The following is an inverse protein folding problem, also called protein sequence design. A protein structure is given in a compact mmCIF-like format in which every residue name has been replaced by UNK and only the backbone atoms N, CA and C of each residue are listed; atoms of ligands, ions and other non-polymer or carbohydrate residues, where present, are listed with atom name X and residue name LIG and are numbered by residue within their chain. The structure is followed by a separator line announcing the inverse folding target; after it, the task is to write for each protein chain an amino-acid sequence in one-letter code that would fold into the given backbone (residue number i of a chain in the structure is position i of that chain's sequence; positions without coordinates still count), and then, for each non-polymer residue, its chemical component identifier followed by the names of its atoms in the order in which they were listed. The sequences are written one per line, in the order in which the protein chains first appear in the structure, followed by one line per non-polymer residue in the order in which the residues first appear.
data_IF_993960165501
#
_entry.id   IF_993960165501
#
_cell.length_a   1.000
_cell.length_b   1.000
_cell.length_c   1.000
_cell.angle_alpha   90.00
_cell.angle_beta   90.00
_cell.angle_gamma   90.00
#
_symmetry.space_group_name_H-M   'P 1'
#
loop_
_entity.id
_entity.type
_entity.pdbx_description
1 polymer ?
#
# COMPACT_ATOMS: atom_id res chain seq x y z
N UNK A 1 16.16 19.71 14.69
CA UNK A 1 15.37 19.47 13.54
C UNK A 1 15.57 21.18 12.88
N UNK A 2 15.75 21.06 11.58
CA UNK A 2 15.91 22.13 10.74
C UNK A 2 14.40 21.89 10.27
N UNK A 3 14.07 23.23 9.83
CA UNK A 3 12.67 23.58 9.51
C UNK A 3 12.69 24.10 8.30
N UNK A 4 11.38 24.03 7.40
CA UNK A 4 11.35 24.71 6.25
C UNK A 4 12.84 24.19 5.10
N UNK A 5 13.38 23.38 5.20
CA UNK A 5 14.61 22.88 4.77
C UNK A 5 14.43 21.42 3.71
N UNK A 6 14.90 21.62 2.64
CA UNK A 6 15.07 20.36 1.71
C UNK A 6 16.41 20.07 1.25
N UNK A 7 16.55 18.62 1.19
CA UNK A 7 17.89 18.69 0.04
C UNK A 7 17.56 18.60 -1.78
N UNK A 8 18.48 19.17 -1.79
CA UNK A 8 18.71 19.20 -3.74
C UNK A 8 19.73 18.85 -4.13
N UNK A 9 20.99 18.09 -3.66
CA UNK A 9 21.62 17.10 -3.98
C UNK A 9 22.81 16.66 -2.95
N UNK A 10 23.23 15.24 -3.44
CA UNK A 10 23.07 14.40 -2.51
C UNK A 10 24.86 14.04 -3.60
N UNK A 11 26.44 14.35 -2.85
CA UNK A 11 27.42 14.22 -2.83
C UNK A 11 28.04 13.21 -2.42
N UNK A 12 28.94 12.31 -3.54
CA UNK A 12 29.87 11.10 -2.89
C UNK A 12 29.88 9.84 -3.90
N UNK A 13 29.92 8.99 -3.50
CA UNK A 13 30.76 8.04 -5.14
C UNK A 13 29.68 6.25 -4.43
N UNK A 14 29.61 5.92 -5.13
CA UNK A 14 29.49 4.29 -5.46
C UNK A 14 29.86 3.46 -4.10
N UNK A 15 31.55 4.33 -4.28
CA UNK A 15 32.79 3.13 -3.21
C UNK A 15 32.85 3.55 -2.50
N UNK A 16 33.00 5.25 -1.88
CA UNK A 16 32.81 5.75 -0.80
C UNK A 16 31.90 6.27 0.12
N UNK A 17 30.78 6.04 -0.81
CA UNK A 17 29.53 6.43 0.01
C UNK A 17 29.27 7.43 0.06
N UNK A 18 27.99 8.26 0.69
CA UNK A 18 27.70 9.70 0.55
C UNK A 18 28.95 10.45 1.76
N UNK A 19 29.18 11.16 0.77
CA UNK A 19 29.77 12.37 2.14
C UNK A 19 29.15 13.74 2.53
N UNK A 20 28.44 14.62 1.96
CA UNK A 20 27.44 15.52 2.52
C UNK A 20 26.26 15.90 1.47
N UNK A 21 25.65 16.39 2.16
CA UNK A 21 24.60 16.67 1.01
C UNK A 21 23.89 18.57 1.13
N UNK A 22 23.35 19.02 -0.25
CA UNK A 22 23.19 20.47 -0.33
C UNK A 22 21.97 20.68 0.34
N UNK A 23 21.75 21.24 1.42
CA UNK A 23 20.40 21.33 1.75
C UNK A 23 20.05 23.17 1.42
N UNK A 24 19.04 23.51 1.09
CA UNK A 24 18.12 24.91 0.71
C UNK A 24 17.35 24.70 2.09
N UNK A 25 16.88 26.26 2.59
CA UNK A 25 16.39 26.40 3.65
C UNK A 25 15.47 28.13 3.39
N UNK A 26 14.14 28.37 3.80
CA UNK A 26 13.19 28.97 3.33
C UNK A 26 12.55 29.27 4.72
N UNK A 27 12.67 30.84 5.00
CA UNK A 27 11.60 31.12 6.23
C UNK A 27 9.82 30.95 6.19
N UNK A 28 9.73 30.86 4.78
CA UNK A 28 8.51 30.21 4.26
C UNK A 28 8.06 29.66 4.44
N UNK A 29 8.96 28.37 3.87
CA UNK A 29 8.94 27.10 3.70
C UNK A 29 8.95 26.68 2.14
N UNK A 30 8.73 25.69 1.38
CA UNK A 30 9.27 25.21 0.35
C UNK A 30 10.67 25.76 -0.41
N UNK A 31 11.44 25.67 -0.09
CA UNK A 31 12.87 26.22 -0.51
C UNK A 31 13.03 26.23 -2.09
N UNK A 32 12.64 24.49 -2.16
CA UNK A 32 12.72 24.00 -3.57
C UNK A 32 11.97 24.69 -5.06
N UNK A 33 10.90 25.66 -4.48
CA UNK A 33 10.44 26.41 -5.35
C UNK A 33 10.52 27.64 -5.37
N UNK A 34 11.58 28.25 -4.52
CA UNK A 34 11.74 29.37 -4.11
C UNK A 34 13.58 29.48 -4.01
N UNK A 35 14.52 28.96 -5.11
CA UNK A 35 15.71 29.06 -5.30
C UNK A 35 16.77 29.73 -5.62
N UNK A 36 15.70 30.87 -6.39
CA UNK A 36 15.90 32.51 -6.70
C UNK A 36 16.18 33.58 -6.21
N UNK A 37 14.87 33.10 -4.73
CA UNK A 37 14.64 34.27 -3.68
C UNK A 37 16.14 34.57 -2.79
N UNK A 38 16.14 35.86 -2.76
CA UNK A 38 17.10 36.36 -1.74
C UNK A 38 17.26 35.59 -0.27
N UNK A 39 16.31 35.50 -0.09
CA UNK A 39 16.07 34.62 1.60
C UNK A 39 15.94 33.35 1.44
N UNK A 40 15.98 32.70 0.70
CA UNK A 40 17.17 31.47 0.14
C UNK A 40 18.17 31.06 0.60
N UNK A 41 18.21 30.33 1.89
CA UNK A 41 19.74 30.12 2.29
C UNK A 41 20.39 28.43 1.74
N UNK A 42 21.55 28.18 1.26
CA UNK A 42 22.05 26.89 0.88
C UNK A 42 23.50 26.58 1.83
N UNK A 43 22.80 25.21 2.20
CA UNK A 43 24.04 25.00 2.85
C UNK A 43 24.51 23.52 2.72
N UNK A 44 26.17 23.39 2.37
CA UNK A 44 26.83 21.89 2.52
C UNK A 44 26.16 21.04 4.02
N UNK A 45 26.01 20.23 4.47
CA UNK A 45 25.99 19.34 5.54
C UNK A 45 26.31 18.14 5.50
N UNK A 46 27.24 17.56 6.29
CA UNK A 46 27.99 16.44 6.23
C UNK A 46 27.15 15.45 6.69
N UNK A 47 26.71 13.82 5.84
CA UNK A 47 25.80 13.18 6.13
C UNK A 47 26.31 12.06 5.46
N UNK A 48 26.40 10.62 6.32
CA UNK A 48 26.91 9.58 5.90
C UNK A 48 25.70 8.60 5.27
N UNK A 49 24.07 9.46 5.55
CA UNK A 49 23.45 8.20 4.95
C UNK A 49 22.00 9.23 5.38
N UNK A 50 20.87 9.41 4.04
CA UNK A 50 20.07 10.14 3.65
C UNK A 50 18.36 8.99 3.70
N UNK A 51 17.77 9.02 4.63
CA UNK A 51 16.69 8.51 4.84
C UNK A 51 15.12 9.45 4.24
N UNK A 52 14.20 9.01 3.15
CA UNK A 52 13.39 9.50 2.90
C UNK A 52 12.07 8.90 3.53
N UNK A 53 11.43 9.63 4.40
CA UNK A 53 10.18 9.63 5.45
C UNK A 53 9.29 10.60 5.00
N UNK A 54 9.23 10.79 3.63
CA UNK A 54 7.42 11.49 3.03
C UNK A 54 6.62 10.92 2.59
N UNK A 55 5.94 10.10 3.09
CA UNK A 55 5.21 8.89 2.62
C UNK A 55 5.45 7.73 1.86
N UNK A 56 3.61 7.37 1.46
CA UNK A 56 3.80 6.34 0.79
C UNK A 56 2.70 7.10 -0.51
N UNK A 57 2.76 6.20 -1.84
CA UNK A 57 1.92 6.18 -2.34
C UNK A 57 1.40 4.64 -2.36
N UNK A 58 0.27 4.15 -2.95
CA UNK A 58 0.06 3.22 -3.19
C UNK A 58 0.13 2.22 -4.60
N UNK A 59 0.95 1.28 -4.62
CA UNK A 59 0.57 0.56 -6.11
C UNK A 59 -0.24 -0.23 -6.50
N UNK A 60 -1.42 0.37 -6.97
CA UNK A 60 -2.67 0.12 -6.85
C UNK A 60 -2.78 -0.22 -8.51
N UNK A 61 -2.15 0.26 -9.73
CA UNK A 61 -1.97 0.44 -11.25
C UNK A 61 -2.45 -0.85 -11.64
N UNK A 62 -1.60 -1.65 -11.15
CA UNK A 62 -2.17 -2.96 -11.77
C UNK A 62 -3.85 -4.01 -11.69
N UNK A 63 -3.85 -2.72 -10.63
CA UNK A 63 -5.62 -3.36 -10.55
C UNK A 63 -6.98 -2.79 -11.19
N UNK A 64 -6.24 -1.98 -12.15
CA UNK A 64 -7.19 -0.70 -13.52
C UNK A 64 -7.56 -2.37 -14.42
N UNK A 65 -8.88 -2.03 -14.19
CA UNK A 65 -9.73 -2.65 -14.97
C UNK A 65 -10.37 -4.42 -14.25
N UNK A 66 -9.90 -4.82 -13.02
CA UNK A 66 -10.68 -5.85 -12.15
C UNK A 66 -11.93 -5.05 -11.84
N UNK A 67 -12.31 -3.95 -11.53
CA UNK A 67 -13.30 -3.02 -11.10
C UNK A 67 -13.35 -3.25 -9.73
N UNK A 68 -12.37 -3.52 -8.97
CA UNK A 68 -11.82 -3.03 -7.60
C UNK A 68 -12.31 -1.77 -7.22
N UNK A 69 -12.85 -1.50 -5.91
CA UNK A 69 -12.46 0.25 -5.38
C UNK A 69 -11.90 0.29 -4.62
N UNK A 70 -11.07 1.61 -5.41
CA UNK A 70 -10.11 2.49 -4.51
C UNK A 70 -10.77 3.73 -3.69
N UNK A 71 -9.93 4.22 -2.82
CA UNK A 71 -10.21 5.61 -2.42
C UNK A 71 -9.29 6.55 -3.52
N UNK A 72 -9.81 7.97 -3.02
CA UNK A 72 -9.14 8.98 -3.82
C UNK A 72 -7.75 8.93 -4.18
N UNK A 73 -7.22 8.43 -2.67
CA UNK A 73 -5.62 8.58 -2.89
C UNK A 73 -5.26 7.10 -3.46
N UNK A 74 -6.20 6.06 -3.68
CA UNK A 74 -5.79 5.44 -4.25
C UNK A 74 -5.48 3.44 -3.44
N UNK A 75 -5.77 4.05 -2.47
CA UNK A 75 -6.14 2.63 -1.44
C UNK A 75 -7.01 1.54 -1.70
N UNK A 76 -7.11 0.62 -1.54
CA UNK A 76 -7.87 -0.50 -1.94
C UNK A 76 -8.99 -0.63 -0.50
N UNK A 77 -10.20 -0.22 -0.72
CA UNK A 77 -11.50 -0.46 -0.11
C UNK A 77 -11.42 -2.25 0.48
N UNK A 78 -11.76 -2.57 1.68
CA UNK A 78 -12.51 -3.68 2.14
C UNK A 78 -13.45 -3.55 2.86
N UNK A 79 -13.91 -4.78 3.31
CA UNK A 79 -15.12 -4.88 4.25
C UNK A 79 -14.89 -4.57 5.56
N UNK A 80 -13.13 -4.57 6.04
CA UNK A 80 -13.03 -4.30 7.22
C UNK A 80 -14.07 -4.81 8.69
N UNK A 81 -14.20 -4.35 9.65
CA UNK A 81 -15.05 -4.78 11.11
C UNK A 81 -14.20 -5.71 11.69
N UNK A 82 -15.30 -6.68 12.43
CA UNK A 82 -14.75 -7.91 13.66
C UNK A 82 -15.91 -9.11 12.76
N UNK A 83 -15.38 -10.18 12.56
CA UNK A 83 -15.71 -11.31 12.57
C UNK A 83 -14.28 -12.04 10.94
N UNK A 84 -15.50 -12.83 10.25
CA UNK A 84 -14.24 -12.94 9.04
C UNK A 84 -14.53 -12.44 7.99
N UNK A 85 -13.94 -12.64 6.99
CA UNK A 85 -13.98 -11.83 5.66
C UNK A 85 -13.96 -10.35 5.65
N UNK A 86 -12.75 -9.63 6.53
CA UNK A 86 -12.22 -8.43 6.68
C UNK A 86 -11.88 -8.07 5.54
N UNK A 87 -11.20 -9.27 4.67
CA UNK A 87 -10.04 -8.47 3.96
C UNK A 87 -10.27 -8.76 2.54
N UNK A 88 -11.63 -8.96 2.32
CA UNK A 88 -12.61 -9.25 1.18
C UNK A 88 -12.79 -7.98 0.53
N UNK A 89 -12.27 -7.72 -1.28
CA UNK A 89 -12.97 -6.44 -1.70
C UNK A 89 -14.35 -6.56 -1.97
N UNK A 90 -14.84 -5.57 -3.14
CA UNK A 90 -15.95 -5.87 -3.58
C UNK A 90 -15.79 -6.60 -4.81
N UNK A 91 -14.82 -7.07 -5.02
CA UNK A 91 -14.82 -8.16 -6.07
C UNK A 91 -14.61 -9.74 -5.73
N UNK A 92 -15.17 -10.29 -5.79
CA UNK A 92 -15.01 -12.21 -5.39
C UNK A 92 -13.92 -12.39 -5.75
N UNK A 93 -13.53 -12.74 -4.61
CA UNK A 93 -11.91 -13.58 -4.92
C UNK A 93 -10.49 -12.68 -5.02
N UNK A 94 -11.24 -11.25 -4.51
CA UNK A 94 -9.91 -10.47 -4.29
C UNK A 94 -9.87 -9.90 -3.69
N UNK A 95 -8.22 -9.92 -2.03
CA UNK A 95 -8.96 -9.35 -0.98
C UNK A 95 -7.55 -8.54 -0.55
N UNK A 96 -7.63 -7.95 0.04
CA UNK A 96 -6.62 -6.74 0.68
C UNK A 96 -5.95 -7.12 1.58
N UNK A 97 -5.09 -6.63 2.01
CA UNK A 97 -4.05 -6.77 3.17
C UNK A 97 -2.46 -5.79 3.41
N UNK A 98 -2.19 -4.99 4.60
CA UNK A 98 -1.46 -4.10 5.01
C UNK A 98 -1.03 -2.93 4.23
N UNK A 99 -0.39 -2.12 4.24
CA UNK A 99 -0.39 -0.53 3.70
C UNK A 99 -0.93 -0.16 2.92
N UNK A 100 -1.60 -1.30 1.45
CA UNK A 100 -2.31 -1.23 0.60
C UNK A 100 -3.56 -0.68 1.17
N UNK A 101 -3.97 -0.98 2.17
CA UNK A 101 -5.18 -0.98 2.92
C UNK A 101 -4.86 0.17 4.14
N UNK A 102 -4.66 -0.10 4.60
CA UNK A 102 -4.29 0.84 5.79
C UNK A 102 -2.93 1.48 6.09
N UNK A 103 -3.37 3.02 5.14
CA UNK A 103 -2.60 4.20 4.99
C UNK A 103 -2.19 5.05 6.53
N UNK A 104 -2.45 4.42 7.55
CA UNK A 104 -2.57 4.46 8.88
C UNK A 104 -1.30 4.68 9.94
N UNK A 105 -1.51 2.78 10.10
CA UNK A 105 -0.12 2.34 10.96
C UNK A 105 0.79 2.00 9.90
N UNK A 106 0.67 1.50 8.78
CA UNK A 106 2.08 1.69 8.01
C UNK A 106 3.23 0.82 8.59
N UNK A 107 2.85 -0.26 9.75
CA UNK A 107 3.55 -0.65 10.32
C UNK A 107 4.22 -2.23 9.57
N UNK A 108 4.96 -3.18 9.67
CA UNK A 108 5.44 -4.23 9.43
C UNK A 108 4.57 -5.24 9.69
N UNK A 109 4.37 -5.30 11.40
CA UNK A 109 3.64 -5.93 12.69
C UNK A 109 1.90 -6.02 12.22
N UNK A 110 1.54 -4.76 11.73
CA UNK A 110 0.26 -4.53 11.67
C UNK A 110 -0.19 -5.12 9.92
N UNK A 111 0.88 -5.15 9.17
CA UNK A 111 0.44 -5.79 7.90
C UNK A 111 0.93 -6.97 7.81
N UNK A 112 1.89 -7.50 8.52
CA UNK A 112 2.07 -9.15 8.78
C UNK A 112 0.55 -9.51 9.33
N UNK A 113 -0.18 -8.44 10.63
CA UNK A 113 -1.13 -9.59 11.23
C UNK A 113 -2.68 -9.77 10.10
N UNK A 114 -2.41 -8.34 8.55
CA UNK A 114 -4.06 -8.02 8.20
C UNK A 114 -3.27 -9.24 6.90
N UNK A 115 -2.49 -9.62 6.96
CA UNK A 115 -1.83 -10.40 5.54
C UNK A 115 -2.38 -12.08 5.90
N UNK A 116 -2.10 -12.59 7.42
CA UNK A 116 -2.60 -13.59 7.83
C UNK A 116 -4.34 -13.67 8.08
N UNK A 117 -4.81 -12.52 8.57
CA UNK A 117 -6.34 -12.51 7.85
C UNK A 117 -6.60 -12.61 6.52
N UNK A 118 -6.38 -11.83 5.55
CA UNK A 118 -6.37 -11.85 4.03
C UNK A 118 -6.34 -13.32 3.68
N UNK A 119 -5.03 -14.51 4.12
CA UNK A 119 -4.65 -16.07 4.04
C UNK A 119 -6.15 -16.39 4.54
N UNK A 120 -6.58 -16.26 5.46
CA UNK A 120 -7.74 -17.02 6.23
C UNK A 120 -9.21 -17.18 5.51
N UNK A 121 -9.62 -15.62 5.04
CA UNK A 121 -10.61 -14.70 4.58
C UNK A 121 -10.73 -15.64 3.26
N UNK A 122 -9.24 -16.09 2.72
CA UNK A 122 -9.51 -16.40 1.15
C UNK A 122 -9.47 -18.04 1.22
N UNK A 123 -9.05 -18.28 2.28
CA UNK A 123 -9.02 -20.35 2.53
C UNK A 123 -10.88 -20.61 2.63
N UNK A 124 -11.45 -19.50 3.79
CA UNK A 124 -12.59 -19.90 3.61
C UNK A 124 -13.60 -19.64 2.53
N UNK A 125 -12.68 -18.79 1.55
CA UNK A 125 -13.89 -18.24 0.29
C UNK A 125 -13.68 -19.45 -0.59
N UNK A 126 -11.89 -20.30 -0.39
CA UNK A 126 -12.16 -21.38 -1.42
C UNK A 126 -12.88 -22.56 -1.19
N UNK A 127 -13.01 -23.12 0.46
CA UNK A 127 -13.95 -23.62 0.85
C UNK A 127 -15.59 -23.47 0.42
N UNK A 128 -15.59 -22.52 0.50
CA UNK A 128 -17.50 -22.25 -0.03
C UNK A 128 -17.39 -22.76 -1.75
N UNK A 129 -16.47 -22.11 -2.36
CA UNK A 129 -16.40 -22.63 -3.47
C UNK A 129 -16.48 -23.97 -4.09
N UNK A 130 -15.54 -24.85 -3.29
CA UNK A 130 -15.53 -26.52 -3.82
C UNK A 130 -16.97 -27.14 -3.03
N UNK A 131 -17.57 -26.50 -1.39
CA UNK A 131 -18.90 -26.84 -1.17
C UNK A 131 -20.37 -26.59 -2.08
N UNK A 132 -19.82 -25.58 -2.80
CA UNK A 132 -21.06 -24.82 -3.88
C UNK A 132 -21.18 -26.08 -5.14
N UNK A 133 -19.98 -26.21 -5.62
CA UNK A 133 -19.14 -26.90 -6.90
C UNK A 133 -20.00 -28.35 -6.45
N UNK A 134 -19.97 -29.14 -5.64
CA UNK A 134 -20.07 -30.44 -4.91
C UNK A 134 -21.53 -30.30 -4.86
N UNK A 135 -22.25 -29.36 -4.54
CA UNK A 135 -24.10 -28.98 -3.91
C UNK A 135 -23.88 -29.09 -5.99
N UNK A 136 -23.63 -28.72 -6.52
CA UNK A 136 -24.63 -28.47 -7.67
C UNK A 136 -23.81 -29.95 -8.41
N UNK A 137 -23.00 -30.68 -8.57
CA UNK A 137 -22.87 -31.63 -9.42
C UNK A 137 -23.83 -33.06 -8.54
N UNK A 138 -23.63 -33.02 -7.44
CA UNK A 138 -25.31 -34.08 -6.15
C UNK A 138 -26.58 -33.66 -7.13
N UNK A 139 -26.72 -32.52 -6.81
CA UNK A 139 -28.44 -31.75 -7.92
C UNK A 139 -28.51 -32.45 -8.85
N UNK A 140 -27.37 -32.32 -9.88
CA UNK A 140 -27.89 -32.52 -11.38
C UNK A 140 -28.19 -34.06 -11.77
N UNK A 141 -27.61 -34.88 -10.63
CA UNK A 141 -27.67 -36.76 -10.45
C UNK A 141 -28.93 -36.86 -9.72
N UNK A 142 -29.87 -36.37 -9.44
CA UNK A 142 -30.78 -36.27 -8.59
C UNK A 142 -32.36 -36.02 -9.90
N UNK A 143 -31.97 -34.96 -10.71
CA UNK A 143 -32.61 -34.78 -11.56
C UNK A 143 -32.73 -36.18 -12.69
N UNK A 144 -32.05 -36.80 -13.21
CA UNK A 144 -31.77 -37.78 -13.92
C UNK A 144 -32.56 -39.29 -13.73
N UNK A 145 -33.11 -39.19 -13.00
CA UNK A 145 -33.43 -40.57 -12.42
C UNK A 145 -34.94 -40.72 -11.81
N UNK A 146 -35.81 -39.58 -12.25
CA UNK A 146 -37.27 -39.50 -12.40
C UNK A 146 -37.98 -39.29 -13.40
N UNK A 147 -37.30 -40.19 -14.69
CA UNK A 147 -38.36 -40.36 -15.67
C UNK A 147 -38.13 -41.67 -16.11
N UNK A 148 -39.03 -42.72 -15.22
CA UNK A 148 -39.42 -44.36 -15.91
C UNK A 148 -40.40 -44.33 -15.70
#
# INVERSE_FOLDING_TARGET
IMRNTEVTELHGSREEGLDHVTLVSHPEGYPTDRLDDPDTETVEFDAGAVFYAIGHTPNTEYLEGTGVELDDAGYLHTNGGTGGNQTATDVDGIFGAGDVVDYHYQQAATAGGMGVKAALDADDYLEELERGASAAATGDVATAESDD
#
